data_IF_498607639032
#
_entry.id   IF_498607639032
#
_cell.length_a   1.000
_cell.length_b   1.000
_cell.length_c   1.000
_cell.angle_alpha   90.00
_cell.angle_beta   90.00
_cell.angle_gamma   90.00
#
_symmetry.space_group_name_H-M   'P 1'
#
loop_
_entity.id
_entity.type
_entity.pdbx_description
1 polymer ?
#
# COMPACT_ATOMS: atom_id res chain seq x y z
N UNK A 1 7.06 2.81 -19.77
CA UNK A 1 5.38 1.70 -19.60
C UNK A 1 5.76 0.84 -18.20
N UNK A 2 5.94 1.63 -16.86
CA UNK A 2 5.30 1.16 -15.52
C UNK A 2 4.01 0.28 -16.29
N UNK A 3 4.39 -1.28 -15.65
CA UNK A 3 3.21 -2.23 -15.29
C UNK A 3 2.56 -1.82 -14.39
N UNK A 4 1.55 -1.28 -14.49
CA UNK A 4 0.24 -1.57 -13.71
C UNK A 4 0.14 -3.12 -13.14
N UNK A 5 0.76 -3.08 -11.69
CA UNK A 5 0.85 -4.37 -11.06
C UNK A 5 -0.61 -5.08 -10.50
N UNK A 6 -1.32 -5.82 -11.68
CA UNK A 6 -2.17 -6.64 -11.85
C UNK A 6 -2.17 -7.90 -10.49
N UNK A 7 -2.03 -7.53 -9.40
CA UNK A 7 -2.24 -8.15 -8.18
C UNK A 7 -3.42 -8.72 -7.51
N UNK A 8 -3.61 -9.96 -7.89
CA UNK A 8 -4.61 -10.40 -7.14
C UNK A 8 -4.65 -10.74 -6.28
N UNK A 9 -4.86 -10.02 -5.00
CA UNK A 9 -5.05 -10.44 -3.14
C UNK A 9 -6.18 -11.52 -3.25
N UNK A 10 -5.57 -13.01 -3.18
CA UNK A 10 -6.58 -13.64 -2.24
C UNK A 10 -7.07 -12.87 -0.67
N UNK A 11 -8.37 -13.27 -0.40
CA UNK A 11 -9.20 -12.74 0.83
C UNK A 11 -8.10 -13.22 1.89
N UNK A 12 -7.88 -14.78 2.15
CA UNK A 12 -7.02 -14.91 3.10
C UNK A 12 -5.58 -14.24 3.73
N UNK A 13 -4.97 -13.13 2.10
CA UNK A 13 -3.81 -12.79 2.37
C UNK A 13 -4.21 -11.18 2.66
N UNK A 14 -5.11 -10.56 1.95
CA UNK A 14 -6.08 -9.56 2.82
C UNK A 14 -6.22 -9.71 4.19
N UNK A 15 -7.20 -10.89 4.58
CA UNK A 15 -7.08 -10.91 6.09
C UNK A 15 -5.60 -10.77 6.79
N UNK A 16 -4.78 -11.69 6.34
CA UNK A 16 -3.57 -11.65 7.09
C UNK A 16 -2.84 -10.14 7.50
N UNK A 17 -2.90 -9.15 5.46
CA UNK A 17 -2.84 -7.52 5.88
C UNK A 17 -3.33 -7.23 6.74
N UNK A 18 -4.61 -7.22 7.16
CA UNK A 18 -5.83 -6.21 7.87
C UNK A 18 -5.08 -6.85 9.13
N UNK A 19 -4.78 -7.80 9.75
CA UNK A 19 -4.70 -8.53 11.04
C UNK A 19 -3.16 -7.24 11.61
N UNK A 20 -2.13 -7.59 10.39
CA UNK A 20 -1.10 -6.90 10.58
C UNK A 20 -1.88 -5.43 10.92
N UNK A 21 -1.72 -4.91 10.11
CA UNK A 21 -2.13 -3.16 10.03
C UNK A 21 -3.09 -2.98 11.53
N UNK A 22 -3.89 -4.26 12.06
CA UNK A 22 -5.11 -3.70 13.13
C UNK A 22 -3.80 -3.78 14.34
N UNK A 23 -3.07 -4.47 14.37
CA UNK A 23 -2.10 -4.98 15.81
C UNK A 23 -0.88 -3.51 15.68
N UNK A 24 -0.68 -3.05 14.63
CA UNK A 24 0.85 -1.75 14.58
C UNK A 24 -0.48 -0.63 15.10
N UNK A 25 -1.64 -0.08 14.77
CA UNK A 25 -2.37 0.66 14.86
C UNK A 25 -2.88 0.75 16.35
N UNK A 26 -3.28 -0.83 17.38
CA UNK A 26 -3.20 -0.43 18.88
C UNK A 26 -1.80 -0.37 19.34
N UNK A 27 -0.71 -1.08 18.79
CA UNK A 27 0.12 -1.23 19.79
C UNK A 27 0.82 0.36 19.44
N UNK A 28 0.77 0.84 18.77
CA UNK A 28 1.15 2.50 18.18
C UNK A 28 0.09 3.36 18.83
N UNK A 29 -0.54 3.08 19.50
CA UNK A 29 -1.78 4.07 19.44
C UNK A 29 -2.28 4.88 18.40
N UNK A 30 -2.01 4.44 17.38
CA UNK A 30 -2.38 5.19 15.79
C UNK A 30 -4.16 5.53 16.07
N UNK A 31 -4.32 6.28 14.91
CA UNK A 31 -5.20 6.73 14.99
C UNK A 31 -6.02 5.86 13.18
N UNK A 32 -4.81 5.56 12.85
CA UNK A 32 -4.86 4.79 11.19
C UNK A 32 -3.63 4.64 10.71
N UNK A 33 -4.01 2.94 10.13
CA UNK A 33 -2.85 2.40 9.66
C UNK A 33 -3.10 2.20 8.31
N UNK A 34 -2.10 2.23 7.22
CA UNK A 34 -3.24 1.66 5.84
C UNK A 34 -1.27 1.30 4.99
N UNK A 35 -1.86 0.13 3.97
CA UNK A 35 -1.04 -0.20 3.44
C UNK A 35 -1.42 0.14 2.34
N UNK A 36 -0.85 0.80 1.15
CA UNK A 36 -1.01 1.26 -0.22
C UNK A 36 0.09 0.62 -0.87
N UNK A 37 -0.40 0.48 -2.31
CA UNK A 37 0.79 0.27 -3.59
C UNK A 37 1.09 1.84 -3.64
N UNK A 38 2.59 2.01 -4.33
CA UNK A 38 3.39 3.56 -5.53
C UNK A 38 2.47 3.94 -6.41
N UNK A 39 1.42 3.40 -6.63
CA UNK A 39 0.06 4.10 -7.56
C UNK A 39 -1.06 4.52 -6.82
N UNK A 40 -0.77 4.94 -5.23
CA UNK A 40 -1.56 5.08 -4.38
C UNK A 40 -3.01 4.12 -4.38
N UNK A 41 -3.15 3.24 -4.93
CA UNK A 41 -4.15 2.13 -4.94
C UNK A 41 -4.42 1.88 -3.12
N UNK A 42 -4.88 1.38 -2.16
CA UNK A 42 -5.38 1.38 -0.90
C UNK A 42 -5.33 0.12 -1.01
N UNK A 43 -4.75 -1.20 -0.36
CA UNK A 43 -4.75 -2.43 -0.37
C UNK A 43 -5.91 -2.54 0.82
N UNK A 44 -5.58 -1.90 1.95
CA UNK A 44 -6.10 -2.10 3.15
C UNK A 44 -6.00 -1.04 4.34
N UNK A 45 -6.87 -0.89 5.13
CA UNK A 45 -6.80 0.12 6.37
C UNK A 45 -8.07 0.16 7.34
N UNK A 46 -7.00 0.66 8.49
CA UNK A 46 -7.65 0.54 9.82
C UNK A 46 -7.98 1.86 10.35
N UNK A 47 -9.46 2.42 10.96
CA UNK A 47 -9.51 3.66 11.33
C UNK A 47 -10.30 4.09 10.71
N UNK A 48 -11.44 4.41 11.30
CA UNK A 48 -12.88 4.51 10.93
C UNK A 48 -12.91 5.64 10.26
N UNK A 49 -12.01 6.74 10.60
CA UNK A 49 -12.14 8.13 10.16
C UNK A 49 -11.86 8.18 8.86
N UNK A 50 -10.49 7.59 8.54
CA UNK A 50 -9.59 7.95 7.35
C UNK A 50 -10.36 7.07 6.23
N UNK A 51 -10.75 5.82 6.64
CA UNK A 51 -11.80 5.14 5.79
C UNK A 51 -12.57 5.80 4.77
N UNK A 52 -13.05 7.01 5.37
CA UNK A 52 -13.84 7.82 4.30
C UNK A 52 -13.48 8.20 2.90
N UNK A 53 -11.80 8.26 3.18
CA UNK A 53 -11.14 9.42 2.09
C UNK A 53 -9.89 8.41 2.05
N UNK A 54 -10.10 7.05 2.12
CA UNK A 54 -8.72 6.35 1.78
C UNK A 54 -8.19 6.13 0.98
N UNK A 55 -9.33 6.64 -0.37
CA UNK A 55 -8.65 6.78 -1.78
C UNK A 55 -7.94 7.66 -1.80
N UNK A 56 -8.42 8.83 -2.04
CA UNK A 56 -7.99 10.25 -1.95
C UNK A 56 -6.76 10.17 -1.70
N UNK A 57 -6.69 9.65 -0.22
CA UNK A 57 -5.53 9.92 0.82
C UNK A 57 -4.23 8.72 -0.11
N UNK A 58 -4.46 7.82 0.04
CA UNK A 58 -4.05 6.58 -0.92
C UNK A 58 -3.03 7.61 -2.29
N UNK A 59 -3.83 7.98 -3.28
CA UNK A 59 -3.21 9.06 -3.93
C UNK A 59 -2.42 10.08 -3.64
N UNK A 60 -3.34 10.85 -2.61
CA UNK A 60 -2.02 11.91 -2.50
C UNK A 60 -0.81 11.73 -1.40
N UNK A 61 -0.82 10.12 -1.04
CA UNK A 61 0.70 10.04 0.07
C UNK A 61 1.82 9.28 -1.18
N UNK A 62 1.07 8.54 -2.22
CA UNK A 62 2.01 7.93 -2.97
C UNK A 62 2.71 8.88 -3.70
N UNK A 63 1.64 10.36 -4.69
CA UNK A 63 2.57 11.37 -5.10
C UNK A 63 3.20 12.15 -4.30
N UNK A 64 2.84 12.47 -2.78
CA UNK A 64 3.93 13.08 -2.05
C UNK A 64 4.99 11.86 -1.70
N UNK A 65 5.17 10.82 -1.68
CA UNK A 65 6.45 10.20 -1.59
C UNK A 65 7.20 9.64 -2.69
N UNK A 66 6.08 9.93 -3.91
CA UNK A 66 7.36 9.43 -5.36
C UNK A 66 7.53 11.03 -5.56
N UNK A 67 7.56 12.06 -5.02
CA UNK A 67 8.24 14.00 -5.54
C UNK A 67 9.30 13.57 -4.40
N UNK A 68 9.17 13.04 -2.96
CA UNK A 68 10.50 12.84 -2.49
C UNK A 68 11.59 12.02 -2.53
N UNK A 69 11.18 11.00 -3.68
CA UNK A 69 12.28 10.24 -4.04
C UNK A 69 13.12 11.24 -5.08
N UNK A 70 12.27 11.91 -5.84
CA UNK A 70 12.72 12.84 -7.42
C UNK A 70 13.44 13.97 -6.35
N UNK A 71 13.43 14.36 -5.36
CA UNK A 71 14.11 15.14 -4.46
C UNK A 71 15.66 14.38 -3.89
N UNK A 72 15.18 13.09 -3.42
CA UNK A 72 16.91 12.22 -2.73
C UNK A 72 17.42 11.82 -4.34
N UNK A 73 17.12 11.63 -5.27
CA UNK A 73 18.14 11.60 -6.63
C UNK A 73 18.62 13.16 -6.70
N UNK A 74 18.03 13.80 -6.68
CA UNK A 74 18.56 15.69 -6.88
C UNK A 74 19.93 15.94 -5.84
N UNK A 75 19.78 15.36 -4.83
CA UNK A 75 20.84 15.40 -3.34
C UNK A 75 21.74 14.18 -4.04
N UNK A 76 21.73 13.18 -4.86
CA UNK A 76 22.37 12.13 -4.78
C UNK A 76 22.54 10.99 -3.79
N UNK A 77 21.23 11.04 -2.82
CA UNK A 77 21.00 10.07 -2.14
C UNK A 77 20.75 8.38 -2.80
N UNK A 78 20.81 7.91 -1.99
CA UNK A 78 19.59 6.27 -2.83
C UNK A 78 18.78 6.53 -2.79
N UNK A 79 18.12 6.64 -1.45
CA UNK A 79 16.57 6.30 -1.56
C UNK A 79 16.67 6.98 -0.48
N UNK A 80 15.15 8.21 0.16
CA UNK A 80 13.84 8.24 1.00
C UNK A 80 13.27 7.08 1.00
N UNK A 81 13.61 5.89 2.33
CA UNK A 81 12.40 5.27 2.38
C UNK A 81 11.85 5.62 3.32
N UNK A 82 12.02 6.38 3.77
CA UNK A 82 10.87 6.69 5.06
C UNK A 82 10.34 8.52 5.20
N UNK A 83 9.29 8.86 4.78
CA UNK A 83 8.88 9.81 4.98
C UNK A 83 8.07 10.43 6.64
N UNK A 84 8.20 11.82 7.32
CA UNK A 84 7.78 12.12 8.50
C UNK A 84 6.70 13.77 8.36
N UNK A 85 5.58 13.48 8.25
CA UNK A 85 4.68 15.18 7.68
C UNK A 85 4.58 15.26 9.26
N UNK A 86 4.30 16.13 10.06
CA UNK A 86 4.58 16.60 11.22
C UNK A 86 3.16 17.23 11.20
N UNK A 87 1.77 17.60 11.90
CA UNK A 87 1.40 18.58 11.64
C UNK A 87 0.64 18.79 13.31
N UNK A 88 -0.46 19.36 12.96
CA UNK A 88 -0.78 20.30 14.37
C UNK A 88 -1.87 19.65 15.16
N UNK A 89 -2.30 18.66 14.52
CA UNK A 89 -3.30 17.64 15.53
C UNK A 89 -2.58 15.94 14.99
N UNK A 90 -2.67 15.04 14.15
CA UNK A 90 -1.89 14.51 13.75
C UNK A 90 -0.80 14.60 12.94
N UNK A 91 0.19 13.45 12.90
CA UNK A 91 1.43 13.35 12.13
C UNK A 91 1.24 12.01 11.01
N UNK A 92 2.22 12.30 10.22
CA UNK A 92 1.85 10.73 9.34
C UNK A 92 3.23 10.57 9.11
N UNK A 93 3.29 9.24 9.49
CA UNK A 93 4.51 8.24 9.00
C UNK A 93 4.82 7.10 7.91
N UNK A 94 5.31 7.49 6.37
CA UNK A 94 5.30 6.47 5.47
C UNK A 94 6.19 5.66 5.71
N UNK A 95 6.59 4.44 5.60
CA UNK A 95 7.71 3.52 5.24
C UNK A 95 7.50 2.90 3.79
N UNK A 96 8.73 2.49 3.19
CA UNK A 96 8.70 2.04 2.26
C UNK A 96 8.84 0.73 2.31
N UNK A 97 8.19 -0.33 2.35
CA UNK A 97 8.06 -1.69 1.68
C UNK A 97 8.70 -2.33 0.25
N UNK A 98 10.14 -3.02 0.19
CA UNK A 98 10.66 -3.28 -1.06
C UNK A 98 10.72 -1.88 -1.75
N UNK A 99 10.16 -1.93 -3.04
CA UNK A 99 10.12 -0.97 -4.26
C UNK A 99 8.60 -0.50 -4.29
N UNK A 100 7.28 -1.05 -3.63
CA UNK A 100 5.85 -1.32 -4.40
C UNK A 100 4.88 -0.93 -3.46
N UNK A 101 5.37 -0.67 -2.33
CA UNK A 101 4.63 -0.88 -1.29
C UNK A 101 4.48 0.46 0.42
N UNK A 102 3.59 1.18 0.69
CA UNK A 102 4.21 1.97 1.54
C UNK A 102 3.05 1.85 2.23
N UNK A 103 3.66 1.54 3.72
CA UNK A 103 2.67 1.34 5.18
C UNK A 103 2.73 2.66 5.25
N UNK A 104 1.38 3.13 6.08
CA UNK A 104 1.34 4.89 6.57
C UNK A 104 0.45 4.17 7.91
N UNK A 105 1.04 4.75 8.35
CA UNK A 105 0.47 5.49 10.03
C UNK A 105 0.41 7.05 10.60
N UNK A 106 -1.05 6.82 10.76
CA UNK A 106 -1.52 8.96 11.24
C UNK A 106 -1.91 7.99 12.76
N UNK A 107 -1.17 9.13 13.64
CA UNK A 107 -0.86 9.22 14.63
C UNK A 107 -1.46 10.24 15.60
N UNK A 108 -1.44 10.85 16.24
CA UNK A 108 -1.61 11.73 17.53
C UNK A 108 -0.11 12.56 18.27
N UNK A 109 -0.29 13.61 18.56
CA UNK A 109 0.98 13.87 19.38
C UNK A 109 1.99 13.23 20.66
N UNK A 110 0.06 12.42 21.13
CA UNK A 110 0.97 11.77 22.74
C UNK A 110 1.55 10.62 21.86
N UNK A 111 1.32 10.13 20.99
CA UNK A 111 2.75 9.03 20.33
C UNK A 111 3.84 9.53 20.10
N UNK A 112 4.66 8.83 20.66
CA UNK A 112 5.77 8.87 20.08
C UNK A 112 6.22 8.35 19.11
N UNK A 113 6.97 9.39 17.63
CA UNK A 113 7.84 8.58 16.61
C UNK A 113 8.90 7.71 16.87
N UNK A 114 9.41 7.56 17.88
CA UNK A 114 10.28 6.98 17.92
C UNK A 114 10.11 5.15 17.97
N UNK A 115 8.78 5.26 18.77
CA UNK A 115 7.94 3.87 18.51
C UNK A 115 7.12 3.80 17.84
N UNK A 116 6.72 4.30 16.68
CA UNK A 116 6.43 4.45 15.54
C UNK A 116 6.69 3.68 14.68
N UNK A 117 8.67 4.34 14.48
CA UNK A 117 9.58 3.87 14.00
C UNK A 117 9.85 1.89 14.21
N UNK A 118 9.88 2.08 15.36
CA UNK A 118 10.25 0.50 15.79
C UNK A 118 9.36 -0.28 15.34
N UNK A 119 7.76 -0.06 15.69
CA UNK A 119 7.03 -0.53 15.35
C UNK A 119 6.44 -1.08 13.95
N UNK A 120 6.53 0.20 13.27
CA UNK A 120 6.27 -0.10 11.70
C UNK A 120 7.62 -0.46 10.84
N UNK A 121 8.91 -1.07 11.25
CA UNK A 121 9.47 -1.83 11.02
C UNK A 121 9.47 -3.32 11.17
N UNK A 122 9.14 -3.92 12.49
CA UNK A 122 8.19 -5.20 12.60
C UNK A 122 6.98 -5.21 11.89
N UNK A 123 6.43 -4.15 11.25
CA UNK A 123 5.29 -4.59 11.06
C UNK A 123 5.33 -4.70 9.33
N UNK A 124 6.67 -4.09 8.56
CA UNK A 124 6.93 -3.62 7.33
C UNK A 124 7.55 -5.59 7.03
N UNK A 125 8.58 -5.89 8.25
CA UNK A 125 8.93 -7.31 8.17
C UNK A 125 7.53 -8.27 7.90
N UNK A 126 6.87 -8.54 8.45
CA UNK A 126 5.58 -9.26 9.05
C UNK A 126 4.75 -8.98 7.26
N UNK A 127 4.75 -7.80 6.59
CA UNK A 127 3.53 -7.73 5.93
C UNK A 127 4.80 -8.02 4.60
N UNK A 128 6.14 -7.82 4.25
CA UNK A 128 6.95 -7.99 3.35
C UNK A 128 6.46 -9.50 2.76
N UNK A 129 6.45 -10.71 4.02
CA UNK A 129 6.20 -12.23 3.93
C UNK A 129 4.89 -12.40 3.98
N UNK A 130 4.10 -11.61 3.63
CA UNK A 130 2.51 -11.61 3.60
C UNK A 130 2.21 -11.53 1.86
N UNK A 131 2.71 -10.19 1.25
CA UNK A 131 3.05 -9.85 -0.31
C UNK A 131 4.12 -10.64 -0.73
N UNK A 132 4.94 -11.19 -0.31
CA UNK A 132 5.59 -11.99 -1.00
C UNK A 132 5.12 -13.33 -1.66
N UNK A 133 4.46 -13.65 -0.73
CA UNK A 133 3.27 -14.76 -1.13
C UNK A 133 2.06 -14.43 -2.28
N UNK A 134 1.28 -13.10 -2.14
CA UNK A 134 0.33 -12.51 -2.88
C UNK A 134 1.32 -12.29 -4.15
N UNK A 135 2.29 -12.19 -4.54
CA UNK A 135 3.11 -11.79 -5.57
C UNK A 135 3.81 -13.46 -6.20
N UNK A 136 3.48 -14.62 -5.26
CA UNK A 136 3.68 -15.89 -6.20
C UNK A 136 2.71 -16.00 -6.90
N UNK A 137 2.20 -16.01 -6.22
CA UNK A 137 0.59 -17.00 -6.24
C UNK A 137 0.15 -16.01 -8.03
N UNK A 138 -0.04 -14.63 -7.84
CA UNK A 138 -0.52 -13.71 -8.71
C UNK A 138 0.51 -14.22 -10.14
N UNK A 139 1.98 -14.91 -10.04
CA UNK A 139 2.49 -14.99 -11.13
C UNK A 139 1.44 -16.54 -11.79
N UNK A 140 1.27 -17.54 -11.07
CA UNK A 140 1.16 -19.19 -10.96
C UNK A 140 -0.26 -18.41 -11.58
N UNK A 141 -0.95 -17.83 -11.42
CA UNK A 141 -2.29 -17.65 -11.70
C UNK A 141 -2.32 -16.91 -12.94
N UNK A 142 -1.67 -15.99 -13.38
CA UNK A 142 -1.27 -15.56 -14.71
C UNK A 142 -0.77 -16.85 -15.77
N UNK A 143 0.23 -17.18 -15.64
CA UNK A 143 0.37 -18.22 -16.32
C UNK A 143 -0.97 -19.25 -16.88
N UNK A 144 -1.38 -19.39 -15.68
CA UNK A 144 -2.66 -20.57 -16.15
C UNK A 144 -3.81 -20.00 -17.03
N UNK A 145 -3.92 -18.66 -16.70
CA UNK A 145 -5.38 -17.97 -17.38
C UNK A 145 -5.14 -17.50 -18.43
N UNK A 146 -3.54 -17.18 -19.16
CA UNK A 146 -2.98 -17.09 -20.94
C UNK A 146 -3.09 -18.29 -21.51
N UNK A 147 -3.68 -19.25 -20.60
CA UNK A 147 -3.85 -20.56 -21.43
C UNK A 147 -5.08 -21.58 -21.86
N UNK A 148 -6.24 -20.24 -21.19
CA UNK A 148 -7.16 -21.26 -21.10
C UNK A 148 -8.38 -20.00 -21.72
N UNK A 149 -8.70 -19.75 -23.34
CA UNK A 149 -9.93 -19.98 -23.85
C UNK A 149 -10.00 -17.83 -23.50
N UNK A 150 -9.68 -17.30 -22.59
CA UNK A 150 -10.00 -15.98 -22.53
C UNK A 150 -9.85 -15.01 -23.97
N UNK A 151 -9.06 -15.22 -24.83
CA UNK A 151 -9.46 -14.55 -25.87
C UNK A 151 -10.38 -13.62 -26.59
N UNK A 152 -11.47 -14.72 -26.96
CA UNK A 152 -12.59 -14.88 -27.89
C UNK A 152 -13.82 -14.05 -27.19
N UNK A 153 -13.81 -14.39 -25.83
CA UNK A 153 -15.14 -13.67 -24.86
C UNK A 153 -15.00 -12.56 -24.20
N UNK A 154 -13.36 -12.01 -24.16
CA UNK A 154 -13.44 -10.66 -24.06
C UNK A 154 -13.43 -9.73 -24.80
N UNK A 155 -13.69 -10.06 -26.16
CA UNK A 155 -14.11 -9.24 -27.51
C UNK A 155 -14.97 -8.70 -27.21
N UNK A 156 -16.21 -9.74 -27.52
CA UNK A 156 -17.55 -9.34 -27.71
C UNK A 156 -17.80 -8.73 -26.12
N UNK A 157 -17.35 -9.07 -25.24
CA UNK A 157 -18.11 -8.04 -24.11
C UNK A 157 -17.11 -7.12 -24.08
N UNK A 158 -15.99 -6.49 -24.46
CA UNK A 158 -15.86 -5.37 -24.45
C UNK A 158 -16.28 -4.46 -25.49
N UNK A 159 -16.53 -5.02 -26.49
CA UNK A 159 -17.82 -4.01 -27.55
C UNK A 159 -19.23 -3.61 -27.05
N UNK A 160 -19.50 -4.89 -26.11
CA UNK A 160 -20.59 -4.69 -25.49
C UNK A 160 -20.98 -3.46 -24.29
N UNK A 161 -19.67 -3.08 -23.93
CA UNK A 161 -19.83 -2.03 -22.50
C UNK A 161 -19.56 -0.30 -23.34
N UNK A 162 -19.00 -0.38 -24.40
CA UNK A 162 -18.91 0.81 -25.41
C UNK A 162 -19.95 0.70 -26.64
N UNK A 163 -21.12 -0.02 -26.36
CA UNK A 163 -21.74 0.33 -27.31
C UNK A 163 -23.35 1.36 -26.81
N UNK A 164 -23.04 2.52 -26.62
CA UNK A 164 -23.52 3.59 -26.05
C UNK A 164 -22.58 4.75 -26.54
#
# INVERSE_FOLDING_TARGET
>A
MEQLTNLVIADRELASISTVLVKLMNDTNATSTMLIDKSGQVVAVQGANTRRNATTLGALLAGVFSSSREVAKLLDEKDFRNIFQQGVQENIYTSMIEEQWLLVIIFDKLTHIGLVKVLSKKASDELYRVLERVRTDTTRTKSSVLNLQFRSSVEDTIDLLFRD
#
